data_IF_951940798990
#
_entry.id   IF_951940798990
#
_cell.length_a   1.000
_cell.length_b   1.000
_cell.length_c   1.000
_cell.angle_alpha   90.00
_cell.angle_beta   90.00
_cell.angle_gamma   90.00
#
_symmetry.space_group_name_H-M   'P 1'
#
loop_
_entity.id
_entity.type
_entity.pdbx_description
1 polymer ?
#
# COMPACT_ATOMS: atom_id res chain seq x y z
N UNK A 1 28.70 -19.22 8.62
CA UNK A 1 27.70 -18.34 7.68
C UNK A 1 28.38 -17.38 6.99
N UNK A 2 28.87 -17.93 5.92
CA UNK A 2 29.73 -16.48 5.30
C UNK A 2 28.85 -15.74 4.03
N UNK A 3 29.13 -14.63 4.21
CA UNK A 3 28.41 -13.35 3.82
C UNK A 3 28.96 -13.61 2.17
N UNK A 4 27.77 -13.94 1.29
CA UNK A 4 28.02 -14.14 -0.20
C UNK A 4 27.86 -12.28 -0.58
N UNK A 5 29.16 -11.93 -0.83
CA UNK A 5 29.78 -10.30 -1.19
C UNK A 5 29.79 -10.82 -2.63
N UNK A 6 29.00 -10.37 -3.38
CA UNK A 6 28.65 -10.16 -5.08
C UNK A 6 27.80 -10.12 -5.42
N UNK A 7 26.85 -9.92 -5.12
CA UNK A 7 25.49 -9.34 -5.98
C UNK A 7 24.89 -7.61 -5.26
N UNK A 8 25.91 -7.41 -4.42
CA UNK A 8 25.60 -6.05 -3.79
C UNK A 8 25.45 -4.97 -4.44
N UNK A 9 26.09 -4.41 -5.53
CA UNK A 9 26.75 -3.50 -6.53
C UNK A 9 25.35 -2.91 -7.03
N UNK A 10 24.66 -3.31 -7.63
CA UNK A 10 23.60 -3.49 -8.64
C UNK A 10 22.40 -2.81 -7.72
N UNK A 11 22.14 -3.64 -6.54
CA UNK A 11 20.75 -3.30 -5.09
C UNK A 11 20.94 -1.99 -5.14
N UNK A 12 22.78 -1.81 -3.99
CA UNK A 12 22.68 -0.86 -3.42
C UNK A 12 23.05 0.65 -4.70
N UNK A 13 23.06 0.39 -5.68
CA UNK A 13 23.03 1.07 -6.84
C UNK A 13 21.55 2.34 -6.98
N UNK A 14 20.74 1.33 -7.17
CA UNK A 14 19.08 1.15 -7.44
C UNK A 14 18.63 1.88 -6.13
N UNK A 15 18.97 1.65 -4.50
CA UNK A 15 18.79 1.89 -3.37
C UNK A 15 19.13 3.59 -3.39
N UNK A 16 20.26 3.59 -3.52
CA UNK A 16 20.80 4.78 -3.86
C UNK A 16 20.05 5.47 -4.68
N UNK A 17 20.20 5.78 -5.81
CA UNK A 17 19.13 6.29 -7.02
C UNK A 17 17.40 6.43 -6.31
N UNK A 18 17.15 5.59 -6.04
CA UNK A 18 15.60 6.02 -5.07
C UNK A 18 15.55 6.78 -4.44
N UNK A 19 16.76 6.42 -2.93
CA UNK A 19 16.71 7.59 -1.56
C UNK A 19 17.10 8.78 -2.14
N UNK A 20 18.04 9.34 -3.38
CA UNK A 20 18.37 10.40 -3.70
C UNK A 20 16.69 10.97 -4.39
N UNK A 21 16.25 10.75 -5.09
CA UNK A 21 15.10 11.03 -5.50
C UNK A 21 13.76 11.35 -4.44
N UNK A 22 14.03 10.13 -3.02
CA UNK A 22 13.03 10.51 -2.37
C UNK A 22 13.40 12.23 -1.42
N UNK A 23 14.62 11.96 -1.06
CA UNK A 23 14.86 12.84 -0.39
C UNK A 23 15.27 14.47 -1.22
N UNK A 24 15.84 14.43 -2.42
CA UNK A 24 16.56 15.04 -3.42
C UNK A 24 15.22 16.31 -3.69
N UNK A 25 14.00 15.53 -4.31
CA UNK A 25 13.18 16.37 -4.51
C UNK A 25 12.49 17.57 -3.80
N UNK A 26 11.99 16.66 -2.69
CA UNK A 26 11.70 17.75 -1.21
C UNK A 26 12.66 19.33 -0.92
N UNK A 27 13.68 18.52 -0.87
CA UNK A 27 15.13 19.53 -0.03
C UNK A 27 15.28 20.86 -1.48
N UNK A 28 14.95 20.05 -2.64
CA UNK A 28 15.15 21.09 -3.86
C UNK A 28 13.42 22.19 -3.90
N UNK A 29 12.48 21.48 -3.51
CA UNK A 29 11.27 22.21 -3.75
C UNK A 29 11.56 23.52 -2.09
N UNK A 30 11.83 22.83 -0.95
CA UNK A 30 11.95 23.66 0.13
C UNK A 30 13.50 24.56 0.03
N UNK A 31 14.42 24.42 -0.59
CA UNK A 31 15.11 25.15 -1.10
C UNK A 31 14.97 25.81 -1.50
N UNK A 32 14.51 25.92 -2.76
CA UNK A 32 13.82 27.11 -3.79
C UNK A 32 13.12 28.33 -3.22
N UNK A 33 12.24 27.46 -2.14
CA UNK A 33 11.30 28.15 -1.67
C UNK A 33 11.88 28.91 -0.56
N UNK A 34 13.05 28.68 0.33
CA UNK A 34 13.87 29.35 1.53
C UNK A 34 14.55 30.75 0.46
N UNK A 35 15.11 29.96 -0.74
CA UNK A 35 15.84 31.39 -1.33
C UNK A 35 14.92 32.32 -2.18
N UNK A 36 13.92 32.04 -2.75
CA UNK A 36 12.90 32.93 -3.27
C UNK A 36 12.33 34.08 -1.83
N UNK A 37 12.65 33.34 -0.67
CA UNK A 37 11.85 34.31 0.28
C UNK A 37 12.84 35.00 0.86
N UNK A 38 14.58 34.37 0.84
CA UNK A 38 15.51 35.51 1.23
C UNK A 38 15.52 36.71 0.05
N UNK A 39 15.53 36.46 -0.81
CA UNK A 39 15.84 37.25 -1.89
C UNK A 39 14.39 38.34 -2.32
N UNK A 40 13.29 37.86 -2.16
CA UNK A 40 11.94 38.40 -1.64
C UNK A 40 11.58 39.04 -0.83
N UNK A 41 12.01 39.44 0.42
CA UNK A 41 11.36 39.63 1.71
C UNK A 41 10.17 40.84 1.67
N UNK A 42 9.14 40.13 0.92
CA UNK A 42 7.45 41.34 1.77
C UNK A 42 7.60 42.74 1.01
N UNK A 43 8.36 42.73 0.01
CA UNK A 43 7.92 44.41 -0.64
C UNK A 43 7.93 44.29 -1.72
N UNK A 44 7.57 43.00 -2.96
CA UNK A 44 6.79 43.34 -4.41
C UNK A 44 5.63 43.32 -4.52
N UNK A 45 4.97 43.97 -4.64
CA UNK A 45 3.47 43.99 -5.62
C UNK A 45 3.93 43.25 -6.77
N UNK A 46 4.65 41.97 -6.81
CA UNK A 46 4.93 41.45 -8.29
C UNK A 46 4.32 40.31 -7.87
N UNK A 47 4.40 39.60 -9.30
CA UNK A 47 3.65 38.11 -9.67
C UNK A 47 4.47 37.05 -9.12
N UNK A 48 5.20 37.15 -8.10
CA UNK A 48 5.47 35.71 -7.53
C UNK A 48 5.29 35.49 -6.37
N UNK A 49 5.13 34.20 -6.31
CA UNK A 49 4.24 33.80 -4.56
C UNK A 49 5.54 32.97 -3.83
N UNK A 50 5.58 33.55 -2.96
CA UNK A 50 6.39 33.54 -1.72
C UNK A 50 6.19 32.40 -0.72
N UNK A 51 6.34 31.17 -0.13
CA UNK A 51 6.17 30.83 0.81
C UNK A 51 6.26 31.39 2.36
N UNK A 52 6.69 32.34 2.63
CA UNK A 52 6.28 33.06 3.51
C UNK A 52 6.97 32.66 5.07
N UNK A 53 8.37 32.12 4.80
CA UNK A 53 8.36 31.01 6.21
C UNK A 53 8.58 32.17 7.02
N UNK A 54 7.86 31.85 8.50
CA UNK A 54 8.39 32.31 9.82
C UNK A 54 7.87 33.87 9.11
N UNK A 55 7.19 34.51 8.57
CA UNK A 55 6.96 35.89 8.24
C UNK A 55 5.13 36.54 9.21
N UNK A 56 4.48 35.41 8.41
CA UNK A 56 3.41 35.85 9.27
C UNK A 56 2.68 34.75 9.93
N UNK A 57 3.53 33.73 9.74
CA UNK A 57 3.25 32.19 10.76
C UNK A 57 4.15 31.68 10.52
N UNK A 58 4.51 30.64 11.65
CA UNK A 58 5.54 29.71 12.12
C UNK A 58 5.37 28.53 11.41
N UNK A 59 4.44 28.97 10.23
CA UNK A 59 4.23 27.84 9.15
C UNK A 59 3.77 28.33 7.59
N UNK A 60 4.00 27.69 6.81
CA UNK A 60 3.85 28.39 5.57
C UNK A 60 2.53 28.79 5.45
N UNK A 61 2.64 29.84 4.85
CA UNK A 61 1.57 30.94 4.14
C UNK A 61 0.56 30.22 3.13
N UNK A 62 -1.00 30.52 3.85
CA UNK A 62 -2.24 30.16 2.94
C UNK A 62 -2.08 30.03 1.99
N UNK A 63 -1.37 31.14 0.96
CA UNK A 63 -1.86 31.43 -0.54
C UNK A 63 -0.30 30.32 -1.23
N UNK A 64 0.49 30.37 -0.31
CA UNK A 64 1.92 29.41 -0.93
C UNK A 64 1.89 27.95 -0.56
N UNK A 65 0.67 27.59 0.35
CA UNK A 65 0.19 25.99 0.30
C UNK A 65 0.20 25.58 -0.51
N UNK A 66 -0.98 25.83 -1.65
CA UNK A 66 -1.11 25.32 -2.74
C UNK A 66 -0.20 24.94 -3.72
N UNK A 67 0.68 25.69 -3.76
CA UNK A 67 2.16 25.61 -4.74
C UNK A 67 2.67 24.99 -4.47
N UNK A 68 3.37 25.11 -3.40
CA UNK A 68 4.91 24.03 -2.54
C UNK A 68 4.40 23.13 -1.59
N UNK A 69 3.05 22.86 -1.56
CA UNK A 69 2.85 21.39 -0.83
C UNK A 69 1.77 20.37 -1.55
N UNK A 70 0.58 21.39 -1.62
CA UNK A 70 -0.35 20.89 -1.87
C UNK A 70 -0.13 19.89 -3.73
N UNK A 71 -0.29 20.71 -4.48
CA UNK A 71 0.37 20.78 -5.90
C UNK A 71 1.63 19.29 -5.85
N UNK A 72 2.67 19.58 -5.56
CA UNK A 72 3.48 17.97 -5.55
C UNK A 72 2.87 17.02 -5.00
N UNK A 73 2.09 16.92 -3.75
CA UNK A 73 1.17 15.64 -3.30
C UNK A 73 0.09 15.44 -4.23
N UNK A 74 -0.47 16.02 -4.55
CA UNK A 74 -1.75 15.97 -5.73
C UNK A 74 -0.86 15.26 -7.19
N UNK A 75 0.00 15.64 -7.61
CA UNK A 75 0.57 15.01 -8.59
C UNK A 75 1.89 13.99 -8.24
N UNK A 76 1.90 13.19 -7.10
CA UNK A 76 2.44 12.30 -6.76
C UNK A 76 1.17 10.99 -6.37
N UNK A 77 0.19 11.64 -5.61
CA UNK A 77 -1.16 10.64 -5.95
C UNK A 77 -1.14 10.42 -7.38
N UNK A 78 -1.47 10.94 -8.34
CA UNK A 78 -1.70 10.82 -9.59
C UNK A 78 0.01 9.82 -10.43
N UNK A 79 0.96 10.19 -10.53
CA UNK A 79 1.65 9.32 -10.69
C UNK A 79 1.54 8.10 -9.86
N UNK A 80 1.41 7.76 -9.03
CA UNK A 80 1.56 6.33 -8.09
C UNK A 80 0.03 5.49 -8.58
N UNK A 81 -0.85 6.68 -9.05
CA UNK A 81 -2.11 5.68 -9.60
C UNK A 81 -1.78 5.59 -11.12
N UNK A 82 -1.33 5.91 -11.79
CA UNK A 82 -0.86 5.67 -13.39
C UNK A 82 0.38 3.99 -12.91
N UNK A 83 1.23 4.33 -12.32
CA UNK A 83 2.19 3.43 -11.47
C UNK A 83 1.19 2.19 -11.19
N UNK A 84 0.23 2.44 -10.89
CA UNK A 84 -0.54 1.62 -10.03
C UNK A 84 -1.26 0.37 -11.03
N UNK A 85 -1.80 1.30 -11.76
CA UNK A 85 -2.39 0.75 -13.10
C UNK A 85 -1.75 0.03 -13.72
N UNK A 86 -0.04 0.36 -14.23
CA UNK A 86 0.48 -0.39 -15.38
C UNK A 86 0.50 -1.46 -14.18
N UNK A 87 0.94 -1.47 -12.83
CA UNK A 87 1.31 -2.95 -12.25
C UNK A 87 0.63 -3.60 -12.22
N UNK A 88 -0.77 -3.44 -11.49
CA UNK A 88 -1.74 -4.13 -11.83
C UNK A 88 -2.47 -4.75 -13.03
N UNK A 89 -2.45 -4.05 -14.61
CA UNK A 89 -2.40 -4.92 -15.89
C UNK A 89 -1.26 -5.73 -15.58
N UNK A 90 -0.05 -5.52 -15.75
CA UNK A 90 0.70 -6.00 -16.29
C UNK A 90 0.82 -7.39 -15.01
N UNK A 91 0.81 -7.37 -13.69
CA UNK A 91 0.32 -8.30 -12.95
C UNK A 91 -0.87 -9.64 -13.08
N UNK A 92 -1.83 -8.76 -13.56
CA UNK A 92 -3.01 -9.28 -14.76
C UNK A 92 -2.76 -10.80 -15.36
N UNK A 93 -1.82 -9.47 -16.56
CA UNK A 93 -0.92 -10.65 -17.81
C UNK A 93 -0.57 -11.43 -17.16
N UNK A 94 0.33 -11.29 -16.25
CA UNK A 94 1.13 -12.12 -15.92
C UNK A 94 0.38 -13.76 -15.36
N UNK A 95 -0.45 -13.65 -13.93
CA UNK A 95 -0.90 -13.92 -13.80
C UNK A 95 -1.63 -14.89 -14.84
N UNK A 96 -2.78 -15.08 -15.65
CA UNK A 96 -3.27 -15.16 -16.89
C UNK A 96 -2.43 -16.03 -17.55
N UNK A 97 -1.21 -15.79 -17.89
CA UNK A 97 -0.02 -16.43 -18.37
C UNK A 97 0.48 -17.76 -18.11
N UNK A 98 0.85 -17.51 -16.31
CA UNK A 98 1.26 -18.62 -15.80
C UNK A 98 0.38 -19.26 -14.76
N UNK A 99 -0.53 -20.45 -16.10
CA UNK A 99 -1.58 -21.20 -14.88
C UNK A 99 -1.81 -21.77 -14.35
N UNK A 100 -0.57 -22.04 -13.82
CA UNK A 100 -0.33 -23.72 -12.49
C UNK A 100 0.86 -23.08 -11.48
N UNK A 101 0.27 -23.25 -10.08
CA UNK A 101 1.11 -23.82 -8.79
C UNK A 101 0.69 -22.59 -7.73
N UNK A 102 0.59 -21.18 -8.36
CA UNK A 102 1.35 -20.16 -7.24
C UNK A 102 0.41 -19.42 -6.56
N UNK A 103 -1.24 -19.39 -6.98
CA UNK A 103 -2.42 -18.49 -7.04
C UNK A 103 -2.45 -17.79 -5.50
N UNK A 104 -2.14 -18.69 -4.43
CA UNK A 104 -2.48 -17.86 -3.56
C UNK A 104 -1.30 -16.41 -2.86
N UNK A 105 0.51 -16.93 -2.88
CA UNK A 105 1.38 -16.12 -2.98
C UNK A 105 0.96 -14.57 -3.85
N UNK A 106 0.81 -14.83 -5.34
CA UNK A 106 0.67 -13.76 -6.07
C UNK A 106 -0.76 -12.90 -5.82
N UNK A 107 -1.56 -13.55 -5.07
CA UNK A 107 -2.76 -12.89 -5.10
C UNK A 107 -2.86 -12.01 -3.45
N UNK A 108 -2.14 -12.59 -2.41
CA UNK A 108 -1.72 -12.16 -0.83
C UNK A 108 -0.93 -10.99 -1.48
N UNK A 109 0.02 -10.96 -2.14
CA UNK A 109 1.22 -9.96 -2.69
C UNK A 109 0.78 -9.06 -3.40
N UNK A 110 -0.52 -9.08 -4.57
CA UNK A 110 -1.31 -8.01 -4.86
C UNK A 110 -2.22 -7.45 -3.89
N UNK A 111 -2.93 -7.99 -3.11
CA UNK A 111 -4.19 -7.38 -2.31
C UNK A 111 -2.92 -6.39 -1.25
N UNK A 112 -1.57 -6.98 -0.75
CA UNK A 112 -1.06 -6.09 0.01
C UNK A 112 -0.68 -4.71 -0.30
N UNK A 113 -0.02 -5.09 -2.04
CA UNK A 113 0.19 -3.95 -2.72
C UNK A 113 -0.92 -2.84 -3.02
N UNK A 114 -2.12 -3.48 -3.04
CA UNK A 114 -3.35 -2.51 -3.30
C UNK A 114 -3.78 -1.96 -2.08
N UNK A 115 -3.80 -2.28 -0.97
CA UNK A 115 -4.01 -1.85 0.22
C UNK A 115 -2.85 -0.75 0.92
N UNK A 116 -1.56 -1.20 0.82
CA UNK A 116 -0.67 -0.03 0.98
C UNK A 116 -0.64 0.91 0.20
N UNK A 117 -1.36 1.14 -1.12
CA UNK A 117 -1.14 1.94 -2.14
C UNK A 117 -1.89 2.96 -2.37
N UNK A 118 -3.49 2.44 -1.61
CA UNK A 118 -4.32 2.90 -1.47
C UNK A 118 -5.18 3.47 -0.33
N UNK A 119 -4.35 3.03 0.75
CA UNK A 119 -4.80 3.89 1.99
C UNK A 119 -3.58 4.50 2.45
N UNK A 120 -2.39 4.04 2.14
CA UNK A 120 -1.52 4.94 2.47
C UNK A 120 -0.88 6.18 1.96
N UNK A 121 -1.17 6.36 0.79
CA UNK A 121 -0.75 7.10 -0.23
C UNK A 121 -2.18 8.19 -0.69
N UNK A 122 -3.16 7.26 -1.16
CA UNK A 122 -4.32 7.86 -2.02
C UNK A 122 -5.05 8.52 -0.76
N UNK A 123 -6.26 7.60 0.27
CA UNK A 123 -7.11 8.14 0.95
C UNK A 123 -6.68 8.99 2.29
N UNK A 124 -5.58 9.15 2.69
CA UNK A 124 -5.55 10.09 3.33
C UNK A 124 -5.25 11.43 3.20
N UNK A 125 -4.26 11.59 1.71
CA UNK A 125 -3.73 12.59 1.45
C UNK A 125 -4.90 13.37 0.53
N UNK A 126 -6.11 12.36 0.08
CA UNK A 126 -7.35 12.94 -0.68
C UNK A 126 -8.04 14.05 0.49
N UNK A 127 -7.86 13.09 1.64
CA UNK A 127 -8.85 14.04 2.77
C UNK A 127 -8.05 15.51 3.39
N UNK A 128 -6.35 14.80 3.04
CA UNK A 128 -5.87 16.54 3.12
C UNK A 128 -5.60 17.71 2.12
N UNK A 129 -6.21 16.94 1.44
CA UNK A 129 -6.35 18.08 -0.30
C UNK A 129 -7.99 18.44 0.02
N UNK A 130 -8.84 17.75 0.51
CA UNK A 130 -9.96 18.41 0.19
C UNK A 130 -10.18 19.53 1.25
N UNK A 131 -9.87 19.13 2.66
CA UNK A 131 -9.54 19.90 4.12
C UNK A 131 -9.05 21.10 3.18
N UNK A 132 -7.56 20.97 2.74
CA UNK A 132 -7.38 22.62 2.19
C UNK A 132 -8.26 23.23 1.42
N UNK A 133 -8.50 22.86 0.44
CA UNK A 133 -9.82 23.02 -0.55
C UNK A 133 -11.30 24.28 -0.11
N UNK A 134 -11.64 23.19 1.54
CA UNK A 134 -12.73 23.70 2.15
C UNK A 134 -12.63 24.83 3.62
N UNK A 135 -11.50 24.89 3.77
CA UNK A 135 -10.31 25.83 4.96
C UNK A 135 -10.70 26.90 4.81
N UNK A 136 -11.68 27.87 3.72
CA UNK A 136 -12.07 29.23 3.52
C UNK A 136 -13.48 29.37 4.63
N UNK A 137 -14.02 28.09 5.21
CA UNK A 137 -15.09 28.05 5.56
C UNK A 137 -14.91 28.09 7.14
N UNK A 138 -15.08 29.16 7.92
CA UNK A 138 -14.57 29.43 9.37
C UNK A 138 -15.40 28.29 10.30
N UNK A 139 -15.08 26.90 10.03
CA UNK A 139 -15.77 25.90 10.90
C UNK A 139 -14.46 25.38 11.74
N UNK A 140 -14.29 25.37 12.89
CA UNK A 140 -13.13 25.09 13.71
C UNK A 140 -12.94 23.35 13.93
N UNK A 141 -13.79 22.82 13.52
CA UNK A 141 -14.03 21.40 13.89
C UNK A 141 -13.46 20.62 12.70
N UNK A 142 -13.12 21.17 11.64
CA UNK A 142 -12.19 20.36 10.69
C UNK A 142 -10.97 20.48 11.01
N UNK A 143 -10.25 21.37 11.58
CA UNK A 143 -8.77 21.36 12.14
C UNK A 143 -8.33 20.26 13.25
N UNK A 144 -9.53 19.83 14.08
CA UNK A 144 -9.79 18.91 14.89
C UNK A 144 -9.70 17.45 13.95
N UNK A 145 -10.36 17.42 12.81
CA UNK A 145 -10.52 16.08 12.40
C UNK A 145 -9.34 15.98 11.02
N UNK A 146 -8.87 16.96 10.69
CA UNK A 146 -7.03 16.55 10.58
C UNK A 146 -5.79 16.17 10.95
N UNK A 147 -6.12 16.96 12.21
CA UNK A 147 -5.21 16.23 13.67
C UNK A 147 -5.50 14.69 13.64
N UNK A 148 -6.48 14.11 13.65
CA UNK A 148 -6.42 12.88 13.81
C UNK A 148 -6.33 12.24 12.87
N UNK A 149 -6.37 12.72 11.46
CA UNK A 149 -6.45 11.75 10.40
C UNK A 149 -4.92 11.88 10.19
N UNK A 150 -4.07 12.94 10.56
CA UNK A 150 -2.31 12.76 10.56
C UNK A 150 -1.99 11.85 11.17
N UNK A 151 -2.70 12.08 12.74
CA UNK A 151 -2.08 11.03 13.53
C UNK A 151 -2.38 9.66 13.00
N UNK A 152 -3.42 9.46 12.16
CA UNK A 152 -4.37 7.94 11.88
C UNK A 152 -3.30 7.62 11.13
N UNK A 153 -2.53 8.55 10.13
CA UNK A 153 -1.62 8.16 8.99
C UNK A 153 -0.63 7.38 9.54
N UNK A 154 0.38 8.15 10.50
CA UNK A 154 1.01 7.83 11.07
C UNK A 154 0.70 6.03 11.66
N UNK A 155 -0.33 5.67 12.13
CA UNK A 155 -0.42 4.56 12.77
C UNK A 155 -0.83 3.11 11.89
N UNK A 156 -1.16 3.75 10.94
CA UNK A 156 -1.75 3.34 9.38
C UNK A 156 -0.19 2.62 8.55
N UNK A 157 0.78 3.62 8.58
CA UNK A 157 1.95 3.46 7.98
C UNK A 157 2.69 2.37 8.68
N UNK A 158 2.99 2.12 10.40
CA UNK A 158 3.40 1.66 11.01
C UNK A 158 2.50 0.13 10.89
N UNK A 159 1.34 0.10 10.89
CA UNK A 159 0.29 -1.39 10.63
C UNK A 159 1.31 -1.90 9.82
N UNK A 160 0.86 -1.05 8.25
CA UNK A 160 1.68 -1.71 7.27
C UNK A 160 2.76 -2.49 7.02
N UNK A 161 3.91 -1.34 7.36
CA UNK A 161 4.83 -1.54 7.17
C UNK A 161 5.54 -2.80 8.44
N UNK A 162 5.65 -2.49 9.47
CA UNK A 162 5.78 -3.41 10.69
C UNK A 162 5.12 -4.27 11.19
N UNK A 163 3.85 -4.28 10.97
CA UNK A 163 2.88 -5.43 11.45
C UNK A 163 2.89 -6.64 10.24
N UNK A 164 3.85 -6.64 9.42
CA UNK A 164 4.19 -7.88 9.44
C UNK A 164 4.29 -8.94 9.92
N UNK A 165 4.05 -10.63 9.37
CA UNK A 165 4.35 -11.72 10.37
C UNK A 165 5.88 -12.35 10.26
N UNK A 166 6.39 -11.84 9.22
CA UNK A 166 7.59 -11.81 9.40
C UNK A 166 8.92 -11.17 9.76
N UNK A 167 8.25 -9.89 9.93
CA UNK A 167 9.16 -8.77 10.70
C UNK A 167 8.80 -8.97 12.14
N UNK A 168 7.78 -9.25 12.94
CA UNK A 168 7.19 -9.33 13.82
C UNK A 168 8.03 -10.28 14.87
N UNK A 169 8.17 -11.34 13.59
CA UNK A 169 9.80 -12.60 14.36
C UNK A 169 10.69 -12.08 14.37
N UNK A 170 11.30 -11.77 13.06
CA UNK A 170 12.59 -11.34 13.23
C UNK A 170 13.04 -10.32 14.54
N UNK A 171 11.68 -9.57 14.77
CA UNK A 171 11.94 -8.46 15.83
C UNK A 171 11.75 -9.03 17.19
N UNK A 172 11.01 -10.09 17.38
CA UNK A 172 10.74 -10.84 18.43
C UNK A 172 11.83 -11.43 18.89
N UNK A 173 13.12 -11.77 17.92
CA UNK A 173 14.01 -12.94 18.28
C UNK A 173 15.23 -11.98 18.68
N UNK A 174 15.53 -10.75 17.88
CA UNK A 174 16.61 -9.49 18.27
C UNK A 174 16.45 -8.58 19.51
N UNK A 175 14.77 -8.59 20.12
CA UNK A 175 14.42 -7.44 20.92
C UNK A 175 12.97 -7.94 22.07
N UNK A 176 13.45 -8.79 23.02
CA UNK A 176 12.55 -9.73 23.69
C UNK A 176 11.54 -8.33 24.17
N UNK A 177 12.24 -7.28 24.71
CA UNK A 177 12.07 -6.08 25.49
C UNK A 177 10.18 -5.41 24.68
N UNK A 178 10.43 -5.68 23.56
CA UNK A 178 9.26 -5.18 22.26
C UNK A 178 8.38 -5.70 22.20
N UNK A 179 8.33 -6.91 22.63
CA UNK A 179 7.08 -7.99 22.71
C UNK A 179 5.65 -7.43 23.29
N UNK A 180 5.52 -6.47 24.27
CA UNK A 180 4.42 -5.86 25.00
C UNK A 180 3.76 -5.08 23.84
N UNK A 181 4.68 -4.11 23.21
CA UNK A 181 4.19 -3.37 21.90
C UNK A 181 3.73 -4.43 20.78
N UNK A 182 4.11 -5.55 20.18
CA UNK A 182 3.85 -6.11 19.40
C UNK A 182 2.73 -6.80 19.09
N UNK A 183 2.15 -7.62 20.66
CA UNK A 183 1.07 -8.45 20.76
C UNK A 183 -0.15 -7.86 20.22
N UNK A 184 -0.67 -6.90 20.06
CA UNK A 184 -1.66 -6.62 19.06
C UNK A 184 -1.36 -6.70 17.78
N UNK A 185 -0.55 -6.40 17.19
CA UNK A 185 0.04 -6.83 15.97
C UNK A 185 -0.15 -8.16 15.15
N UNK A 186 0.51 -9.06 15.98
CA UNK A 186 0.92 -10.38 15.98
C UNK A 186 -0.82 -11.04 15.99
N UNK A 187 -1.55 -10.45 17.29
CA UNK A 187 -2.99 -11.35 17.24
C UNK A 187 -3.65 -10.67 15.59
N UNK A 188 -3.43 -9.43 15.51
CA UNK A 188 -4.14 -9.01 14.23
C UNK A 188 -3.99 -9.69 13.30
N UNK A 189 -2.24 -10.20 12.83
CA UNK A 189 -1.73 -11.10 11.74
C UNK A 189 -1.95 -12.45 11.78
N UNK A 190 -2.18 -13.29 12.76
CA UNK A 190 -2.63 -14.32 13.33
C UNK A 190 -3.61 -14.88 12.84
N UNK A 191 -4.85 -13.90 13.16
CA UNK A 191 -6.39 -13.82 13.26
C UNK A 191 -6.66 -14.07 11.64
N UNK A 192 -5.77 -13.33 10.48
CA UNK A 192 -6.42 -13.00 9.38
C UNK A 192 -5.22 -14.40 8.44
N UNK A 193 -4.40 -14.54 8.98
CA UNK A 193 -3.54 -16.46 8.39
C UNK A 193 -4.85 -17.66 8.63
N UNK A 194 -5.18 -17.72 9.83
CA UNK A 194 -6.42 -18.78 10.40
C UNK A 194 -7.56 -18.78 9.41
N UNK A 195 -8.08 -17.25 9.11
CA UNK A 195 -9.08 -16.86 8.33
C UNK A 195 -8.97 -17.56 6.97
N UNK A 196 -7.63 -17.30 6.20
CA UNK A 196 -7.55 -17.51 5.15
C UNK A 196 -7.06 -18.50 4.44
N UNK A 197 -6.44 -19.78 5.25
CA UNK A 197 -6.13 -20.62 5.40
C UNK A 197 -7.14 -21.60 6.16
N UNK A 198 -8.47 -21.43 6.34
CA UNK A 198 -9.85 -21.95 6.12
C UNK A 198 -10.65 -21.85 5.11
N UNK A 199 -10.09 -20.45 4.52
CA UNK A 199 -10.95 -20.27 3.41
C UNK A 199 -10.36 -20.90 2.14
N UNK A 200 -9.34 -21.42 2.44
CA UNK A 200 -8.26 -22.07 1.30
C UNK A 200 -8.98 -23.82 1.39
N UNK A 201 -8.87 -24.67 2.62
CA UNK A 201 -9.30 -25.56 2.72
C UNK A 201 -10.82 -25.99 2.69
N UNK A 202 -11.83 -25.15 3.13
CA UNK A 202 -13.39 -25.20 2.72
C UNK A 202 -13.52 -24.92 1.11
N UNK A 203 -12.91 -24.33 0.06
CA UNK A 203 -12.69 -24.44 -1.20
C UNK A 203 -12.06 -25.46 -1.97
N UNK A 204 -11.24 -26.26 -1.34
CA UNK A 204 -10.38 -27.48 -1.54
C UNK A 204 -11.36 -29.05 -1.24
N UNK A 205 -12.35 -28.56 0.00
CA UNK A 205 -13.18 -29.60 0.17
C UNK A 205 -14.34 -29.48 -0.69
N UNK A 206 -15.02 -28.28 -1.04
CA UNK A 206 -16.05 -28.02 -2.07
C UNK A 206 -15.70 -28.88 -3.84
N UNK A 207 -14.45 -28.35 -3.82
CA UNK A 207 -13.90 -29.18 -5.02
C UNK A 207 -13.88 -30.40 -5.17
N UNK A 208 -13.24 -30.56 -4.09
CA UNK A 208 -13.17 -32.91 -4.37
C UNK A 208 -14.39 -33.16 -3.74
N UNK A 209 -15.73 -32.44 -3.50
CA UNK A 209 -16.87 -33.03 -3.23
C UNK A 209 -17.22 -33.23 -4.71
N UNK A 210 -17.31 -31.97 -5.05
CA UNK A 210 -17.74 -31.78 -6.62
C UNK A 210 -17.63 -33.11 -7.44
N UNK A 211 -16.12 -32.83 -7.67
CA UNK A 211 -15.19 -34.22 -8.56
C UNK A 211 -15.81 -35.63 -7.89
N UNK A 212 -16.03 -35.88 -6.65
CA UNK A 212 -16.34 -37.29 -6.19
C UNK A 212 -18.10 -37.49 -6.73
N UNK A 213 -18.67 -36.64 -6.69
CA UNK A 213 -20.20 -36.74 -7.28
C UNK A 213 -20.49 -36.77 -8.68
N UNK A 214 -19.60 -36.13 -9.38
CA UNK A 214 -19.41 -36.12 -11.08
C UNK A 214 -18.65 -37.65 -11.63
N UNK A 215 -17.71 -38.10 -10.86
CA UNK A 215 -17.38 -39.62 -10.68
C UNK A 215 -18.49 -40.70 -10.53
N UNK A 216 -18.74 -40.37 -9.15
CA UNK A 216 -19.91 -41.71 -9.34
C UNK A 216 -21.10 -41.64 -9.79
N UNK A 217 -21.46 -40.52 -10.47
CA UNK A 217 -22.74 -40.19 -11.54
C UNK A 217 -22.67 -41.22 -12.69
N UNK A 218 -21.10 -40.60 -13.24
CA UNK A 218 -20.38 -41.50 -14.51
C UNK A 218 -20.62 -42.82 -14.19
N UNK A 219 -19.78 -43.34 -12.92
CA UNK A 219 -19.88 -44.82 -13.11
C UNK A 219 -21.03 -45.68 -12.63
N UNK A 220 -22.48 -45.05 -11.94
CA UNK A 220 -23.52 -45.43 -12.31
C UNK A 220 -24.20 -45.41 -13.41
N UNK A 221 -24.11 -44.70 -14.22
CA UNK A 221 -24.85 -44.54 -15.75
C UNK A 221 -23.95 -45.76 -16.39
N UNK A 222 -22.55 -45.39 -16.79
CA UNK A 222 -21.56 -46.43 -17.19
C UNK A 222 -22.24 -48.48 -16.77
N UNK A 223 -22.42 -48.37 -15.42
CA UNK A 223 -22.75 -49.41 -14.81
C UNK A 223 -24.19 -49.94 -15.36
N UNK A 224 -24.76 -48.86 -15.50
CA UNK A 224 -26.53 -49.01 -15.78
C UNK A 224 -26.18 -49.90 -17.56
N UNK A 225 -25.34 -48.87 -18.45
CA UNK A 225 -25.66 -49.30 -19.42
C UNK A 225 -25.27 -50.47 -20.13
N UNK A 226 -24.12 -51.13 -19.41
CA UNK A 226 -23.27 -52.34 -19.19
C UNK A 226 -24.33 -53.32 -18.85
N UNK A 227 -25.17 -53.11 -18.01
CA UNK A 227 -26.25 -54.22 -17.08
C UNK A 227 -27.46 -54.45 -18.30
N UNK A 228 -27.87 -53.22 -19.35
CA UNK A 228 -28.99 -53.72 -19.75
C UNK A 228 -28.31 -54.40 -21.18
N UNK A 229 -27.04 -54.29 -21.72
CA UNK A 229 -26.53 -54.98 -22.74
C UNK A 229 -26.28 -56.32 -22.60
N UNK A 230 -26.23 -56.72 -21.48
CA UNK A 230 -26.40 -58.61 -20.78
C UNK A 230 -27.22 -58.97 -20.67
N UNK A 231 -28.40 -58.40 -21.03
CA UNK A 231 -30.28 -58.65 -21.14
C UNK A 231 -30.52 -58.84 -22.25
N UNK A 232 -29.99 -58.19 -23.35
CA UNK A 232 -30.26 -58.47 -24.56
C UNK A 232 -29.66 -59.35 -25.43
N UNK A 233 -28.33 -60.38 -24.64
CA UNK A 233 -28.08 -61.47 -25.46
C UNK A 233 -28.27 -62.62 -24.86
#
# INVERSE_FOLDING_TARGET
MTPRRGANSKGFKRYSFYSVMGWGVPAIIVGTGWTLTKDHPERSCGTILTPGYGVTSCFLQEKALGAYLYYPIAAMIIINLIFFTVTSVKLYVYQNSTKIATKDDTQQQFYRLFFKLFFVMGVFYIFELISWFVSGSGVFWYWAAFDILNILRAVAVFIIFVCKPDILWALEQNYPWLKPILIPCACITRKKRTFSQRRAAESESLGLNTSLSTKQSTLRSSNHVRNINRIMD
#
